data_IF_127500739795
#
_entry.id   IF_127500739795
#
_cell.length_a   1.000
_cell.length_b   1.000
_cell.length_c   1.000
_cell.angle_alpha   90.00
_cell.angle_beta   90.00
_cell.angle_gamma   90.00
#
_symmetry.space_group_name_H-M   'P 1'
#
loop_
_entity.id
_entity.type
_entity.pdbx_description
1 polymer ?
#
# COMPACT_ATOMS: atom_id res chain seq x y z
N UNK A 1 10.08 19.65 -0.19
CA UNK A 1 10.22 18.80 1.15
C UNK A 1 9.25 18.69 1.90
N UNK A 2 8.50 20.27 2.40
CA UNK A 2 6.89 20.40 3.14
C UNK A 2 5.80 19.98 2.99
N UNK A 3 5.95 19.87 0.81
CA UNK A 3 4.58 19.02 0.84
C UNK A 3 4.30 17.53 0.81
N UNK A 4 5.53 16.74 1.31
CA UNK A 4 5.66 15.81 1.36
C UNK A 4 5.48 15.51 2.86
N UNK A 5 5.99 16.07 3.71
CA UNK A 5 5.74 15.82 5.12
C UNK A 5 4.49 16.16 5.36
N UNK A 6 3.33 17.11 4.95
CA UNK A 6 2.31 17.70 4.95
C UNK A 6 1.39 16.09 4.59
N UNK A 7 1.69 15.90 3.52
CA UNK A 7 1.22 14.84 3.05
C UNK A 7 1.46 13.19 3.77
N UNK A 8 2.19 13.00 4.14
CA UNK A 8 2.63 11.91 5.55
C UNK A 8 1.92 12.28 6.54
N UNK A 9 1.84 13.59 7.21
CA UNK A 9 0.71 13.89 8.61
C UNK A 9 -0.51 13.46 8.11
N UNK A 10 -1.21 13.98 7.31
CA UNK A 10 -2.33 13.73 6.84
C UNK A 10 -2.86 12.43 6.81
N UNK A 11 -2.18 11.57 5.80
CA UNK A 11 -2.06 10.04 6.23
C UNK A 11 -2.22 9.17 7.26
N UNK A 12 -1.46 9.74 8.27
CA UNK A 12 -1.30 9.24 9.91
C UNK A 12 -2.84 9.56 10.36
N UNK A 13 -3.09 10.50 9.81
CA UNK A 13 -5.12 10.62 10.09
C UNK A 13 -5.85 9.81 9.69
N UNK A 14 -5.51 8.85 9.00
CA UNK A 14 -6.65 8.52 8.01
C UNK A 14 -6.26 6.38 8.33
N UNK A 15 -5.26 6.44 9.04
CA UNK A 15 -5.09 4.63 9.19
C UNK A 15 -6.09 4.58 10.26
N UNK A 16 -6.36 2.92 9.60
CA UNK A 16 -7.03 2.44 10.45
C UNK A 16 -6.35 0.90 11.57
N UNK A 17 -7.31 0.61 12.41
CA UNK A 17 -6.65 -0.19 13.57
C UNK A 17 -7.42 -1.69 12.41
N UNK A 18 -6.49 -2.59 12.19
CA UNK A 18 -6.99 -3.95 11.87
C UNK A 18 -5.71 -5.15 12.43
N UNK A 19 -6.62 -6.14 13.49
CA UNK A 19 -6.02 -6.73 14.07
C UNK A 19 -4.54 -6.24 15.26
N UNK A 20 -4.73 -5.35 15.66
CA UNK A 20 -3.66 -4.57 16.55
C UNK A 20 -2.63 -3.55 15.69
N UNK A 21 -2.71 -3.73 14.36
CA UNK A 21 -2.09 -2.82 13.48
C UNK A 21 -2.64 -1.88 12.93
N UNK A 22 -1.93 -0.76 12.69
CA UNK A 22 -2.02 0.43 11.78
C UNK A 22 -1.75 0.49 10.77
N UNK A 23 -2.97 0.62 10.34
CA UNK A 23 -2.88 0.40 8.32
C UNK A 23 -3.57 1.76 7.46
N UNK A 24 -2.48 2.16 6.31
CA UNK A 24 -3.34 3.22 6.04
C UNK A 24 -3.08 2.31 4.45
N UNK A 25 -4.53 2.63 3.69
CA UNK A 25 -4.64 2.21 2.39
C UNK A 25 -5.27 3.53 1.75
N UNK A 26 -4.49 4.03 0.98
CA UNK A 26 -4.77 5.01 0.24
C UNK A 26 -4.78 5.01 -1.77
N UNK A 27 -5.40 6.19 -2.18
CA UNK A 27 -5.43 6.01 -3.62
C UNK A 27 -4.09 7.82 -3.70
N UNK A 28 -3.06 7.90 -4.42
CA UNK A 28 -2.16 9.19 -4.25
C UNK A 28 -2.56 9.56 -5.69
N UNK A 29 -2.82 10.82 -5.76
CA UNK A 29 -2.73 11.78 -7.12
C UNK A 29 -1.14 11.93 -7.14
N UNK A 30 -0.69 12.43 -8.38
CA UNK A 30 0.24 12.95 -8.92
C UNK A 30 1.21 12.40 -8.19
N UNK A 31 1.39 11.33 -8.07
CA UNK A 31 2.63 10.45 -7.15
C UNK A 31 3.18 9.22 -8.28
N UNK A 32 4.46 9.36 -8.55
CA UNK A 32 5.15 8.29 -9.24
C UNK A 32 4.98 7.09 -8.41
N UNK A 33 5.72 6.07 -8.88
CA UNK A 33 5.65 4.68 -7.91
C UNK A 33 7.29 4.77 -7.05
N UNK A 34 8.79 5.97 -7.16
CA UNK A 34 9.56 5.84 -6.47
C UNK A 34 8.65 6.91 -5.55
N UNK A 35 7.85 7.95 -5.73
CA UNK A 35 7.31 8.97 -4.68
C UNK A 35 6.25 8.20 -3.66
N UNK A 36 5.50 7.56 -4.40
CA UNK A 36 5.02 5.53 -3.39
C UNK A 36 6.16 5.41 -2.43
N UNK A 37 7.11 4.17 -3.00
CA UNK A 37 8.20 4.12 -2.11
C UNK A 37 8.44 4.94 -1.26
N UNK A 38 9.18 5.83 -1.40
CA UNK A 38 9.32 7.01 -0.10
C UNK A 38 8.20 7.09 0.76
N UNK A 39 7.26 7.49 0.49
CA UNK A 39 6.24 7.59 1.36
C UNK A 39 5.71 5.97 2.02
N UNK A 40 5.72 5.19 1.70
CA UNK A 40 5.84 4.06 2.10
C UNK A 40 6.61 3.87 3.36
N UNK A 41 7.80 4.04 2.93
CA UNK A 41 8.59 4.04 3.80
C UNK A 41 9.00 4.70 4.80
N UNK A 42 8.99 6.04 4.47
CA UNK A 42 8.14 6.49 5.83
C UNK A 42 7.79 6.62 7.04
N UNK A 43 6.41 6.14 6.30
CA UNK A 43 5.39 5.45 7.52
C UNK A 43 5.80 4.27 7.61
N UNK A 44 6.67 3.32 7.01
CA UNK A 44 6.79 1.88 8.14
C UNK A 44 7.68 2.05 8.48
N UNK A 45 9.02 3.66 9.00
CA UNK A 45 9.35 3.11 10.39
C UNK A 45 8.48 3.90 11.57
N UNK A 46 7.79 4.30 11.09
CA UNK A 46 6.34 5.22 12.43
C UNK A 46 5.41 3.69 12.20
N UNK A 47 5.94 2.94 11.67
CA UNK A 47 4.91 1.82 12.41
C UNK A 47 3.52 1.33 11.73
N UNK A 48 3.75 2.27 10.51
CA UNK A 48 2.17 1.91 9.93
C UNK A 48 2.21 0.97 8.80
N UNK A 49 1.36 -0.31 8.61
CA UNK A 49 1.14 -1.08 7.32
C UNK A 49 0.90 -0.44 6.65
N UNK A 50 1.39 -0.13 5.10
CA UNK A 50 0.69 0.69 3.84
C UNK A 50 0.00 0.42 2.92
N UNK A 51 -0.85 0.89 2.06
CA UNK A 51 -1.12 0.18 0.64
C UNK A 51 -1.50 1.47 0.01
N UNK A 52 -0.23 1.77 -0.81
CA UNK A 52 0.02 2.93 -1.48
C UNK A 52 -0.39 2.88 -2.88
N UNK A 53 -1.72 3.75 -3.62
CA UNK A 53 -1.87 3.60 -4.83
C UNK A 53 -1.88 4.73 -5.61
N UNK A 54 -1.47 4.76 -7.52
CA UNK A 54 -1.80 5.82 -7.88
C UNK A 54 -1.89 5.56 -9.23
N UNK A 55 -2.91 6.39 -9.76
CA UNK A 55 -3.46 6.10 -10.87
C UNK A 55 -2.70 7.02 -12.01
N UNK A 56 -2.50 6.50 -13.04
CA UNK A 56 -1.70 7.31 -14.16
C UNK A 56 -2.02 6.82 -15.58
N UNK A 57 -2.99 7.67 -16.41
CA UNK A 57 -3.50 7.50 -17.64
C UNK A 57 -4.01 5.59 -17.60
N UNK A 58 -3.48 4.83 -18.19
CA UNK A 58 -4.03 3.68 -18.38
C UNK A 58 -3.39 2.72 -17.46
N UNK A 59 -2.87 2.98 -16.32
CA UNK A 59 -1.95 1.76 -15.19
C UNK A 59 -2.24 2.72 -13.86
N UNK A 60 -2.68 1.66 -12.93
CA UNK A 60 -2.52 1.84 -12.02
C UNK A 60 -1.52 1.45 -11.01
N UNK A 61 -0.21 2.28 -10.42
CA UNK A 61 0.91 1.48 -9.65
C UNK A 61 0.81 1.08 -8.08
N UNK A 62 0.91 0.72 -7.38
CA UNK A 62 0.81 -0.26 -6.25
C UNK A 62 2.20 -0.41 -5.07
N UNK A 63 2.40 0.18 -4.18
CA UNK A 63 3.57 -0.30 -3.17
C UNK A 63 2.96 -0.54 -1.53
N UNK A 64 3.11 -1.85 -1.07
CA UNK A 64 2.80 -1.97 0.03
C UNK A 64 4.55 -2.13 1.07
N UNK A 65 3.77 -1.28 2.23
CA UNK A 65 5.33 -1.81 3.32
C UNK A 65 4.51 -2.56 4.45
N UNK A 66 4.65 -3.23 4.99
CA UNK A 66 5.08 -4.15 6.62
C UNK A 66 6.21 -3.79 7.43
N UNK A 67 5.83 -2.81 8.38
CA UNK A 67 6.48 -2.68 9.51
C UNK A 67 7.28 -3.62 10.10
N UNK A 68 8.33 -3.22 10.84
CA UNK A 68 9.12 -4.74 11.18
C UNK A 68 8.77 -5.31 12.45
N UNK A 69 7.93 -4.93 13.11
CA UNK A 69 7.03 -5.23 14.34
C UNK A 69 5.49 -6.75 13.93
N UNK A 70 5.23 -5.99 12.30
CA UNK A 70 4.05 -7.08 11.51
C UNK A 70 5.44 -8.07 10.74
N UNK A 71 6.50 -8.39 10.45
CA UNK A 71 6.93 -8.74 9.11
C UNK A 71 6.71 -10.43 9.59
N UNK A 72 6.07 -10.59 10.46
CA UNK A 72 6.52 -12.17 10.91
C UNK A 72 4.40 -12.54 10.85
N UNK A 73 3.86 -11.62 10.92
CA UNK A 73 2.42 -12.03 10.81
C UNK A 73 1.55 -11.32 9.40
N UNK A 74 2.99 -11.25 8.06
CA UNK A 74 2.08 -10.51 7.09
C UNK A 74 2.90 -10.02 6.14
N UNK A 75 3.34 -10.25 4.75
CA UNK A 75 3.95 -9.80 3.70
C UNK A 75 3.51 -9.14 2.64
N UNK A 76 3.93 -7.80 2.60
CA UNK A 76 3.93 -6.72 1.29
C UNK A 76 3.67 -7.39 0.43
N UNK A 77 4.57 -8.53 -0.17
CA UNK A 77 4.71 -8.99 -1.26
C UNK A 77 2.88 -9.90 -1.74
N UNK A 78 2.42 -10.78 -0.42
CA UNK A 78 1.33 -11.31 -0.88
C UNK A 78 0.25 -10.44 -0.91
N UNK A 79 0.17 -9.52 -0.26
CA UNK A 79 -1.00 -7.81 -0.19
C UNK A 79 -0.69 -7.50 -1.48
N UNK A 80 0.62 -7.25 -2.28
CA UNK A 80 0.74 -6.68 -3.68
C UNK A 80 0.25 -7.58 -4.52
N UNK A 81 0.73 -8.68 -4.46
CA UNK A 81 0.36 -9.75 -5.36
C UNK A 81 -1.24 -9.71 -5.97
N UNK A 82 -2.46 -9.76 -4.47
CA UNK A 82 -3.42 -10.01 -4.39
C UNK A 82 -4.00 -8.63 -4.71
N UNK A 83 -3.91 -7.37 -4.75
CA UNK A 83 -3.83 -5.94 -5.42
C UNK A 83 -4.40 -5.92 -7.06
N UNK A 84 -3.01 -6.70 -7.22
CA UNK A 84 -2.76 -6.54 -8.40
C UNK A 84 -3.14 -7.22 -9.48
N UNK A 85 -3.73 -8.60 -9.15
CA UNK A 85 -4.52 -9.65 -9.34
C UNK A 85 -5.78 -8.99 -9.87
N UNK A 86 -6.59 -8.18 -9.17
CA UNK A 86 -7.80 -7.33 -9.19
C UNK A 86 -7.60 -6.32 -10.05
N UNK A 87 -5.96 -5.78 -10.68
CA UNK A 87 -5.86 -4.47 -11.62
C UNK A 87 -5.61 -5.16 -12.53
N UNK A 88 -5.72 -6.32 -12.77
CA UNK A 88 -5.43 -6.86 -14.25
C UNK A 88 -3.94 -7.06 -14.61
N UNK A 89 -2.65 -7.06 -13.76
CA UNK A 89 -1.46 -7.41 -13.12
C UNK A 89 -0.78 -8.08 -12.43
N UNK A 90 0.76 -7.53 -11.95
CA UNK A 90 1.57 -8.07 -11.33
C UNK A 90 2.19 -7.32 -10.29
N UNK A 91 3.06 -8.19 -9.46
CA UNK A 91 3.80 -7.01 -8.37
C UNK A 91 4.53 -8.79 -8.08
N UNK A 92 5.35 -7.99 -7.28
CA UNK A 92 6.06 -8.55 -6.11
C UNK A 92 6.97 -7.84 -5.44
N UNK A 93 8.22 -8.34 -4.72
CA UNK A 93 8.82 -7.96 -3.81
C UNK A 93 9.16 -8.86 -2.51
N UNK A 94 9.55 -8.10 -1.27
CA UNK A 94 9.89 -9.16 -0.30
C UNK A 94 8.59 -8.97 0.76
N UNK A 95 8.81 -9.65 2.31
CA UNK A 95 8.05 -9.14 3.18
C UNK A 95 7.66 -7.93 3.91
N UNK A 96 8.82 -7.37 3.46
CA UNK A 96 9.14 -5.88 4.27
C UNK A 96 8.11 -4.88 3.49
N UNK A 97 8.56 -4.86 1.83
CA UNK A 97 8.06 -4.37 0.63
C UNK A 97 7.95 -4.88 -0.67
N UNK A 98 6.92 -4.25 -1.22
CA UNK A 98 6.50 -4.57 -2.25
C UNK A 98 6.07 -3.86 -3.53
N UNK A 99 6.07 -3.68 -4.56
CA UNK A 99 5.27 -3.36 -5.44
C UNK A 99 5.22 -4.03 -6.44
N UNK A 100 4.05 -3.36 -7.52
CA UNK A 100 3.62 -3.49 -8.75
C UNK A 100 2.50 -2.50 -9.34
N UNK A 101 1.64 -3.15 -10.12
CA UNK A 101 0.64 -2.45 -10.60
C UNK A 101 -0.59 -3.49 -11.80
N UNK A 102 -1.22 -2.63 -12.29
CA UNK A 102 -2.17 -2.92 -13.45
C UNK A 102 -2.42 -1.95 -14.01
N UNK A 103 -3.11 -2.67 -15.31
CA UNK A 103 -4.14 -1.57 -16.40
C UNK A 103 -5.44 -1.46 -16.11
N UNK A 104 -6.28 -2.14 -15.48
CA UNK A 104 -7.13 -2.50 -15.09
C UNK A 104 -7.98 -0.93 -13.62
N UNK A 105 -7.83 0.44 -14.83
CA UNK A 105 -7.86 1.45 -13.51
C UNK A 105 -9.43 1.80 -12.91
N UNK A 106 -10.22 1.05 -13.78
CA UNK A 106 -11.89 0.94 -13.48
C UNK A 106 -11.89 0.14 -11.88
N UNK A 107 -10.75 -0.78 -11.80
CA UNK A 107 -10.97 -2.06 -10.27
C UNK A 107 -10.22 -0.88 -9.32
N UNK A 108 -9.49 0.38 -9.60
CA UNK A 108 -8.96 0.62 -8.92
C UNK A 108 -8.94 0.77 -6.95
N UNK A 109 -10.78 1.36 -6.88
CA UNK A 109 -11.22 0.94 -5.34
C UNK A 109 -11.54 -0.32 -4.99
N UNK A 110 -11.64 -1.43 -5.68
CA UNK A 110 -11.56 -2.99 -5.54
C UNK A 110 -10.79 -3.41 -5.14
N UNK A 111 -9.49 -3.19 -5.68
CA UNK A 111 -8.15 -3.42 -5.54
C UNK A 111 -7.98 -3.09 -4.13
N UNK A 112 -7.92 -1.48 -3.98
CA UNK A 112 -7.73 -1.02 -2.63
C UNK A 112 -8.35 -1.91 -1.57
N UNK A 113 -9.54 -2.13 -1.31
CA UNK A 113 -10.54 -3.33 -0.48
C UNK A 113 -9.79 -4.49 -0.56
N UNK A 114 -9.08 -5.11 -1.89
CA UNK A 114 -9.01 -6.27 -1.53
C UNK A 114 -7.68 -6.12 -0.53
N UNK A 115 -6.41 -5.22 -0.66
CA UNK A 115 -5.65 -5.51 0.14
C UNK A 115 -5.80 -5.11 1.32
N UNK A 116 -6.94 -4.44 1.72
CA UNK A 116 -7.09 -4.25 3.19
C UNK A 116 -8.04 -5.65 4.00
N UNK A 117 -8.67 -6.66 3.01
CA UNK A 117 -9.16 -8.04 2.97
C UNK A 117 -8.02 -8.77 3.19
N UNK A 118 -7.13 -9.07 3.05
CA UNK A 118 -5.78 -9.71 2.40
C UNK A 118 -5.24 -9.29 3.93
N UNK A 119 -5.25 -8.33 4.52
CA UNK A 119 -4.19 -6.92 5.95
C UNK A 119 -5.40 -7.83 6.84
N UNK A 120 -6.60 -7.92 6.87
CA UNK A 120 -7.53 -8.85 8.13
C UNK A 120 -7.43 -10.21 8.05
N UNK A 121 -7.21 -11.15 7.37
CA UNK A 121 -7.38 -12.25 6.92
C UNK A 121 -6.30 -12.93 6.86
N UNK A 122 -4.74 -12.58 6.75
CA UNK A 122 -3.36 -13.15 6.84
C UNK A 122 -2.41 -12.57 8.01
N UNK A 123 -3.52 -11.62 8.81
CA UNK A 123 -2.66 -11.14 10.04
C UNK A 123 -3.15 -11.32 11.20
N UNK A 124 -3.30 -12.84 11.13
CA UNK A 124 -3.87 -13.14 12.34
C UNK A 124 -2.76 -14.05 13.32
#
# INVERSE_FOLDING_TARGET
EELAELRVGWLKGHAKVINGMNVIADVLQDTDTKGLMKIAAQLAEAEFLTILMSKQDNHVSVVSSVPAIHKTRISASVVVKRVCEVLGGGGGGTPEIAQGGGENVANTEEALLTGLRVVEEESL
#
